data_IF_744441351779
#
_entry.id   IF_744441351779
#
_cell.length_a   1.000
_cell.length_b   1.000
_cell.length_c   1.000
_cell.angle_alpha   90.00
_cell.angle_beta   90.00
_cell.angle_gamma   90.00
#
_symmetry.space_group_name_H-M   'P 1'
#
loop_
_entity.id
_entity.type
_entity.pdbx_description
1 polymer ?
#
# COMPACT_ATOMS: atom_id res chain seq x y z
N UNK A 1 14.55 -1.29 8.12
CA UNK A 1 13.61 -2.76 8.13
C UNK A 1 13.06 -3.14 6.29
N UNK A 2 12.99 -4.23 6.19
CA UNK A 2 12.49 -4.90 4.73
C UNK A 2 10.64 -4.29 4.84
N UNK A 3 10.02 -4.43 3.75
CA UNK A 3 8.69 -4.39 3.81
C UNK A 3 8.05 -5.10 5.00
N UNK A 4 8.42 -6.54 5.23
CA UNK A 4 7.72 -7.46 5.91
C UNK A 4 8.48 -7.50 7.61
N UNK A 5 9.14 -6.54 7.90
CA UNK A 5 9.82 -6.16 8.89
C UNK A 5 8.83 -5.18 9.47
N UNK A 6 8.49 -4.34 8.36
CA UNK A 6 7.57 -3.20 9.08
C UNK A 6 5.94 -3.97 9.01
N UNK A 7 5.76 -4.62 8.20
CA UNK A 7 4.49 -4.97 8.53
C UNK A 7 3.93 -5.99 10.03
N UNK A 8 5.04 -6.60 10.02
CA UNK A 8 5.12 -7.51 11.79
C UNK A 8 5.05 -6.36 12.98
N UNK A 9 6.10 -5.30 12.33
CA UNK A 9 6.03 -4.14 13.79
C UNK A 9 4.03 -3.50 13.74
N UNK A 10 3.90 -3.20 12.64
CA UNK A 10 2.52 -2.70 12.56
C UNK A 10 1.24 -3.43 12.97
N UNK A 11 1.43 -4.75 13.10
CA UNK A 11 0.78 -5.64 13.19
C UNK A 11 0.51 -6.00 14.80
N UNK A 12 1.48 -5.62 15.44
CA UNK A 12 1.89 -5.81 16.77
C UNK A 12 1.19 -4.40 17.47
N UNK A 13 1.84 -3.23 17.02
CA UNK A 13 1.03 -2.24 17.53
C UNK A 13 -0.35 -2.01 17.27
N UNK A 14 -0.96 -1.94 16.68
CA UNK A 14 -2.26 -1.93 16.09
C UNK A 14 -2.93 -3.13 15.84
N UNK A 15 -4.31 -3.17 16.54
CA UNK A 15 -5.21 -4.24 16.01
C UNK A 15 -5.92 -3.82 15.16
N UNK A 16 -6.40 -4.49 14.21
CA UNK A 16 -7.24 -4.70 13.30
C UNK A 16 -6.40 -3.72 11.93
N UNK A 17 -5.66 -3.39 12.11
CA UNK A 17 -4.73 -2.98 10.77
C UNK A 17 -4.75 -3.40 9.61
N UNK A 18 -5.10 -3.25 8.36
CA UNK A 18 -5.42 -4.41 7.10
C UNK A 18 -4.16 -3.36 6.52
N UNK A 19 -3.73 -4.94 5.16
CA UNK A 19 -2.36 -4.78 3.94
C UNK A 19 -2.50 -5.01 3.12
N UNK A 20 -2.35 -4.33 2.16
CA UNK A 20 -2.20 -4.53 0.57
C UNK A 20 -1.44 -6.17 0.89
N UNK A 21 -1.80 -7.11 0.28
CA UNK A 21 -1.31 -8.11 0.13
C UNK A 21 -0.06 -8.05 -1.31
N UNK A 22 1.38 -7.95 -1.07
CA UNK A 22 1.86 -8.50 -2.16
C UNK A 22 2.72 -6.46 -2.25
N UNK A 23 2.56 -5.65 -1.21
CA UNK A 23 2.80 -4.78 -1.24
C UNK A 23 4.13 -4.48 0.02
N UNK A 24 4.25 -5.14 0.32
CA UNK A 24 4.76 -4.82 1.88
C UNK A 24 6.21 -3.89 1.69
N UNK A 25 6.69 -3.93 0.67
CA UNK A 25 8.27 -3.45 0.33
C UNK A 25 7.90 -1.82 -0.40
N UNK A 26 6.18 -1.47 -0.50
CA UNK A 26 5.46 -0.18 -0.34
C UNK A 26 5.07 0.51 1.14
N UNK A 27 5.45 -0.06 1.53
CA UNK A 27 4.98 0.32 3.05
C UNK A 27 6.18 1.42 3.38
N UNK A 28 5.58 2.90 3.26
CA UNK A 28 5.59 3.72 3.94
C UNK A 28 5.78 3.98 6.11
N UNK A 29 4.54 3.24 6.12
CA UNK A 29 4.38 3.74 7.56
C UNK A 29 3.00 3.11 8.12
N UNK A 30 2.06 4.08 8.62
CA UNK A 30 0.74 4.42 9.12
C UNK A 30 0.55 5.56 9.14
N UNK A 31 -0.93 6.33 8.95
CA UNK A 31 -1.40 7.15 8.92
C UNK A 31 -2.59 7.36 9.58
N UNK A 32 -2.52 8.33 10.22
CA UNK A 32 -3.81 8.58 11.79
C UNK A 32 -4.65 9.90 10.99
N UNK A 33 -6.33 9.46 11.63
CA UNK A 33 -6.61 10.83 11.46
C UNK A 33 -8.00 10.27 12.50
N UNK A 34 -8.46 10.95 13.38
CA UNK A 34 -9.68 11.05 14.42
C UNK A 34 -9.93 10.04 14.57
N UNK A 35 -8.58 9.32 15.55
CA UNK A 35 -9.16 7.79 15.70
C UNK A 35 -9.00 6.39 14.93
N UNK A 36 -8.60 6.91 13.49
CA UNK A 36 -8.71 5.79 12.52
C UNK A 36 -7.11 5.88 12.17
N UNK A 37 -6.35 4.84 12.51
CA UNK A 37 -4.92 4.83 12.32
C UNK A 37 -5.21 3.59 11.03
N UNK A 38 -4.91 3.13 10.08
CA UNK A 38 -4.39 2.76 8.48
C UNK A 38 -2.94 2.91 8.04
N UNK A 39 -2.36 1.85 7.50
CA UNK A 39 -1.30 1.67 7.04
C UNK A 39 -1.19 2.49 5.81
N UNK A 40 0.03 3.03 5.23
CA UNK A 40 0.15 4.00 4.39
C UNK A 40 1.46 3.17 3.40
N UNK A 41 1.15 3.47 2.57
CA UNK A 41 1.77 2.51 1.07
C UNK A 41 2.02 3.62 0.45
N UNK A 42 3.41 3.51 -0.47
CA UNK A 42 3.56 4.37 -1.68
C UNK A 42 2.82 4.12 -2.96
N UNK A 43 1.99 4.91 -3.31
CA UNK A 43 1.66 4.64 -4.79
C UNK A 43 2.62 3.86 -5.92
N UNK A 44 3.74 4.73 -6.37
CA UNK A 44 4.39 4.57 -7.16
C UNK A 44 5.20 3.16 -6.89
N UNK A 45 5.43 2.84 -6.04
CA UNK A 45 6.23 2.05 -5.86
C UNK A 45 5.22 0.45 -5.45
N UNK A 46 3.56 0.54 -5.43
CA UNK A 46 2.93 -0.30 -5.83
C UNK A 46 3.08 -0.55 -7.43
N UNK A 47 3.21 0.05 -8.18
CA UNK A 47 3.15 -0.35 -9.39
C UNK A 47 4.58 -0.53 -9.72
N UNK A 48 5.41 -0.09 -9.65
CA UNK A 48 7.06 -1.13 -9.93
C UNK A 48 6.65 -2.41 -9.60
N UNK A 49 6.36 -2.86 -8.63
CA UNK A 49 6.33 -4.08 -7.80
C UNK A 49 5.39 -4.83 -8.83
N UNK A 50 4.81 -4.16 -9.06
CA UNK A 50 3.68 -4.91 -10.59
C UNK A 50 4.55 -5.19 -11.79
N UNK A 51 5.40 -4.15 -12.41
CA UNK A 51 6.12 -4.29 -13.37
C UNK A 51 7.00 -5.15 -12.84
N UNK A 52 7.60 -5.00 -11.77
CA UNK A 52 8.86 -6.28 -11.70
C UNK A 52 8.46 -7.63 -11.09
N UNK A 53 7.39 -7.59 -10.63
CA UNK A 53 6.77 -8.99 -10.34
C UNK A 53 6.20 -9.93 -11.21
N UNK A 54 5.32 -8.93 -12.11
CA UNK A 54 4.06 -9.66 -12.74
C UNK A 54 4.60 -9.23 -14.45
N UNK A 55 5.59 -8.92 -14.56
CA UNK A 55 6.13 -8.48 -16.13
C UNK A 55 5.44 -6.98 -16.64
N UNK A 56 4.12 -6.74 -15.59
CA UNK A 56 3.62 -5.85 -16.63
C UNK A 56 4.15 -4.45 -17.11
N UNK A 57 3.43 -4.02 -18.30
CA UNK A 57 4.23 -2.26 -18.45
C UNK A 57 3.82 -1.60 -17.13
N UNK A 58 4.45 -0.06 -17.27
CA UNK A 58 4.01 0.72 -16.19
C UNK A 58 2.38 1.03 -16.53
N UNK A 59 2.08 1.37 -18.00
CA UNK A 59 0.41 1.30 -18.03
C UNK A 59 -0.09 0.39 -17.51
N UNK A 60 -0.12 -0.66 -17.98
CA UNK A 60 -0.94 -2.23 -17.26
C UNK A 60 -1.01 -2.45 -15.73
N UNK A 61 0.34 -1.81 -15.38
CA UNK A 61 0.47 -1.74 -13.76
C UNK A 61 -0.10 -0.50 -13.22
N UNK A 62 -0.46 0.53 -13.96
CA UNK A 62 -1.38 1.36 -13.07
C UNK A 62 -2.89 1.47 -13.32
N UNK A 63 -3.08 0.84 -14.44
CA UNK A 63 -4.70 0.25 -14.81
C UNK A 63 -5.10 -0.76 -13.45
N UNK A 64 -4.24 -2.08 -13.43
CA UNK A 64 -4.26 -2.58 -12.45
C UNK A 64 -4.55 -2.18 -11.01
N UNK A 65 -3.54 -1.75 -10.73
CA UNK A 65 -3.41 -0.67 -9.42
C UNK A 65 -4.84 -0.23 -8.95
N UNK A 66 -4.90 0.91 -10.26
CA UNK A 66 -5.67 1.93 -9.70
C UNK A 66 -7.09 1.30 -9.23
N UNK A 67 -7.70 -0.47 -10.20
CA UNK A 67 -8.67 -1.05 -10.27
C UNK A 67 -8.59 -1.98 -8.84
N UNK A 68 -7.79 -2.59 -8.67
CA UNK A 68 -7.54 -3.82 -7.79
C UNK A 68 -6.80 -3.48 -6.57
N UNK A 69 -6.40 -2.77 -6.34
CA UNK A 69 -5.95 -2.26 -5.02
C UNK A 69 -5.92 -0.80 -4.42
N UNK A 70 -6.16 0.12 -4.66
CA UNK A 70 -6.66 1.68 -5.06
C UNK A 70 -7.94 1.60 -4.59
N UNK A 71 -8.55 1.01 -5.78
CA UNK A 71 -10.05 0.70 -5.41
C UNK A 71 -10.61 -0.30 -4.78
N UNK A 72 -9.71 -0.94 -4.37
CA UNK A 72 -10.19 -2.12 -3.22
C UNK A 72 -10.76 -1.28 -2.14
N UNK A 73 -11.65 -1.73 -1.35
CA UNK A 73 -12.69 -1.18 0.08
C UNK A 73 -12.81 -2.42 0.49
N UNK A 74 -12.36 -2.81 1.49
CA UNK A 74 -12.46 -4.26 2.66
C UNK A 74 -12.60 -4.24 3.87
N UNK A 75 -12.93 -2.45 4.39
CA UNK A 75 -13.24 -2.43 5.94
C UNK A 75 -12.73 -0.64 5.80
N UNK A 76 -12.84 -0.26 7.05
CA UNK A 76 -12.87 0.96 8.03
C UNK A 76 -11.11 1.21 7.57
N UNK A 77 -10.75 0.10 7.77
CA UNK A 77 -9.10 0.10 8.17
C UNK A 77 -8.87 0.01 6.65
N UNK A 78 -8.96 -0.60 5.55
CA UNK A 78 -8.74 -0.40 4.55
C UNK A 78 -6.84 1.00 4.26
N UNK A 79 -6.12 0.24 3.90
CA UNK A 79 -4.40 0.84 4.05
C UNK A 79 -5.18 2.40 3.08
N UNK A 80 -4.34 3.34 2.78
CA UNK A 80 -3.77 4.25 2.00
C UNK A 80 -2.67 4.45 1.28
N UNK A 81 -2.74 5.20 0.07
CA UNK A 81 -1.49 5.56 -0.72
C UNK A 81 -1.23 6.62 -1.19
N UNK A 82 -0.28 6.81 -0.80
CA UNK A 82 0.13 8.74 -0.94
C UNK A 82 1.06 8.50 -2.18
N UNK A 83 0.32 9.51 -3.03
CA UNK A 83 0.89 10.11 -4.30
C UNK A 83 1.68 10.86 -3.76
N UNK A 84 2.82 10.77 -4.14
CA UNK A 84 4.10 11.84 -4.36
C UNK A 84 4.40 13.30 -5.22
N UNK A 85 4.36 14.30 -4.42
CA UNK A 85 4.78 15.62 -5.55
C UNK A 85 5.66 15.04 -6.85
N UNK A 86 6.58 13.92 -6.42
CA UNK A 86 7.59 13.87 -7.85
C UNK A 86 6.81 12.67 -8.95
N UNK A 87 5.51 12.32 -8.92
CA UNK A 87 4.96 11.66 -9.32
C UNK A 87 3.52 12.12 -10.18
N UNK A 88 3.10 13.33 -10.01
CA UNK A 88 2.01 14.31 -10.97
C UNK A 88 2.38 15.40 -11.49
#
# INVERSE_FOLDING_TARGET
MSGAEVREYLGELYEDVLFADGYDDAIMGFAERCGLTVVLYDSRKCIEILVERDGMTDEEAWEWFSYNVLGAYVGEKTPMFAFLKEEF
#
